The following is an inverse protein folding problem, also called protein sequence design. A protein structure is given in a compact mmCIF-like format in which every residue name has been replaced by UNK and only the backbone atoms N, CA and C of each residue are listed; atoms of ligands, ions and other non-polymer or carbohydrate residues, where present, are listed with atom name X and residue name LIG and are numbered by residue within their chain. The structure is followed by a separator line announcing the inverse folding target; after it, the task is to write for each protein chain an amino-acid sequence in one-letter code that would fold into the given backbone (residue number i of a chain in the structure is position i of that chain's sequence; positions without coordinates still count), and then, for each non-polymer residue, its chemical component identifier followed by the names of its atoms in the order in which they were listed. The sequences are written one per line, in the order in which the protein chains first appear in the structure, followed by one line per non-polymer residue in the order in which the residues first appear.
data_IF_117112227074
#
_entry.id   IF_117112227074
#
_cell.length_a   1.000
_cell.length_b   1.000
_cell.length_c   1.000
_cell.angle_alpha   90.00
_cell.angle_beta   90.00
_cell.angle_gamma   90.00
#
_symmetry.space_group_name_H-M   'P 1'
#
loop_
_entity.id
_entity.type
_entity.pdbx_description
1 polymer ?
#
# COMPACT_ATOMS: atom_id res chain seq x y z
N UNK A 1 1.88 70.85 -23.50
CA UNK A 1 0.73 70.52 -22.12
C UNK A 1 1.56 69.11 -21.36
N UNK A 2 2.62 68.88 -21.90
CA UNK A 2 3.17 67.62 -21.99
C UNK A 2 3.37 66.83 -20.89
N UNK A 3 3.71 67.89 -19.47
CA UNK A 3 3.83 67.32 -18.19
C UNK A 3 3.05 66.52 -17.52
N UNK A 4 1.84 66.51 -17.70
CA UNK A 4 0.82 65.50 -16.86
C UNK A 4 0.53 64.01 -17.49
N UNK A 5 0.73 64.29 -18.79
CA UNK A 5 0.78 62.49 -19.30
C UNK A 5 1.86 61.22 -18.91
N UNK A 6 2.79 61.95 -18.89
CA UNK A 6 3.93 61.46 -18.23
C UNK A 6 4.21 61.05 -16.91
N UNK A 7 3.45 61.67 -16.06
CA UNK A 7 3.40 61.24 -14.54
C UNK A 7 2.38 60.42 -14.65
N UNK A 8 1.68 60.24 -15.20
CA UNK A 8 0.33 59.13 -15.01
C UNK A 8 0.54 57.76 -15.85
N UNK A 9 1.25 57.80 -16.79
CA UNK A 9 2.30 56.73 -17.58
C UNK A 9 3.18 56.36 -16.36
N UNK A 10 4.42 56.87 -15.45
CA UNK A 10 5.11 56.63 -15.15
C UNK A 10 4.70 55.65 -13.68
N UNK A 11 3.82 56.25 -13.01
CA UNK A 11 3.49 55.22 -11.81
C UNK A 11 2.57 53.92 -12.24
N UNK A 12 2.02 54.26 -13.37
CA UNK A 12 1.35 52.87 -13.77
C UNK A 12 2.51 51.72 -13.91
N UNK A 13 3.50 52.28 -14.59
CA UNK A 13 4.92 51.56 -14.65
C UNK A 13 5.59 50.98 -13.71
N UNK A 14 5.72 51.91 -12.39
CA UNK A 14 6.41 51.67 -11.09
C UNK A 14 5.28 50.56 -10.21
N UNK A 15 3.93 50.74 -10.60
CA UNK A 15 2.79 50.17 -9.67
C UNK A 15 2.44 48.56 -10.30
N UNK A 16 3.01 48.36 -11.61
CA UNK A 16 3.23 47.25 -12.31
C UNK A 16 4.42 46.12 -11.82
N UNK A 17 5.47 46.93 -12.01
CA UNK A 17 7.01 46.63 -11.56
C UNK A 17 7.24 46.04 -9.80
N UNK A 18 6.78 47.02 -8.93
CA UNK A 18 6.08 46.86 -7.70
C UNK A 18 5.12 45.68 -7.34
N UNK A 19 4.21 45.15 -8.31
CA UNK A 19 3.05 43.73 -7.92
C UNK A 19 4.28 42.69 -8.40
N UNK A 20 4.48 42.74 -9.58
CA UNK A 20 5.52 41.68 -9.89
C UNK A 20 6.79 41.51 -9.15
N UNK A 21 7.32 42.48 -8.73
CA UNK A 21 8.17 42.40 -7.23
C UNK A 21 8.08 41.54 -6.36
N UNK A 22 6.38 41.70 -5.67
CA UNK A 22 5.55 40.89 -4.69
C UNK A 22 5.72 39.58 -5.16
N UNK A 23 4.68 39.20 -6.30
CA UNK A 23 4.31 37.97 -7.19
C UNK A 23 5.79 37.14 -7.47
N UNK A 24 6.99 37.35 -7.45
CA UNK A 24 7.96 36.76 -7.39
C UNK A 24 8.59 36.80 -5.79
N UNK A 25 8.41 37.52 -4.97
CA UNK A 25 8.58 37.31 -3.90
C UNK A 25 7.86 35.94 -3.47
N UNK A 26 6.30 35.93 -3.15
CA UNK A 26 5.48 34.95 -2.77
C UNK A 26 5.60 33.70 -4.12
N UNK A 27 6.02 33.71 -5.06
CA UNK A 27 6.52 32.33 -5.53
C UNK A 27 7.84 31.64 -4.81
N UNK A 28 8.64 32.47 -4.79
CA UNK A 28 9.43 31.82 -4.23
C UNK A 28 9.64 31.45 -2.64
N UNK A 29 8.37 32.39 -1.87
CA UNK A 29 8.26 31.71 -0.77
C UNK A 29 7.31 30.00 -0.56
N UNK A 30 6.82 30.49 -1.70
CA UNK A 30 5.82 28.72 -2.00
C UNK A 30 6.63 27.66 -2.41
N UNK A 31 7.64 27.68 -3.61
CA UNK A 31 8.69 26.94 -3.11
C UNK A 31 9.35 26.29 -2.31
N UNK A 32 9.61 27.18 -1.78
CA UNK A 32 10.33 26.86 -0.48
C UNK A 32 9.96 26.34 0.18
N UNK A 33 8.06 26.20 0.52
CA UNK A 33 7.21 25.66 1.61
C UNK A 33 7.02 24.40 0.71
N UNK A 34 7.05 24.01 -0.56
CA UNK A 34 6.59 22.84 -1.21
C UNK A 34 7.95 22.05 -1.05
N UNK A 35 9.26 22.52 -0.81
CA UNK A 35 10.26 21.44 -0.64
C UNK A 35 10.13 21.53 0.85
N UNK A 36 9.80 22.01 1.51
CA UNK A 36 10.00 21.79 2.86
C UNK A 36 9.28 20.31 2.99
N UNK A 37 8.01 20.79 2.77
CA UNK A 37 6.92 19.57 2.60
C UNK A 37 7.09 18.18 1.55
N UNK A 38 7.91 18.32 0.26
CA UNK A 38 8.44 17.27 -0.12
C UNK A 38 9.13 16.40 1.02
N UNK A 39 10.36 17.06 1.42
CA UNK A 39 11.34 16.49 2.11
C UNK A 39 10.20 15.61 3.48
N UNK A 40 9.27 16.39 4.10
CA UNK A 40 8.65 15.85 5.14
C UNK A 40 8.30 14.54 4.73
N UNK A 41 7.19 14.06 3.28
CA UNK A 41 6.65 13.09 2.70
C UNK A 41 7.93 12.27 2.68
N UNK A 42 8.56 12.69 2.09
CA UNK A 42 9.79 11.42 1.33
C UNK A 42 10.44 10.64 3.02
N UNK A 43 10.87 11.54 4.25
CA UNK A 43 11.01 11.26 5.46
C UNK A 43 10.04 10.01 5.78
N UNK A 44 8.72 11.02 5.73
CA UNK A 44 7.56 9.67 6.19
C UNK A 44 7.19 8.16 5.61
N UNK A 45 8.04 8.73 4.51
CA UNK A 45 7.72 7.37 3.25
C UNK A 45 9.06 6.22 3.79
N UNK A 46 10.30 6.63 3.98
CA UNK A 46 11.05 5.84 5.04
C UNK A 46 11.00 5.65 6.15
N UNK A 47 10.49 6.35 7.00
CA UNK A 47 9.80 5.43 8.02
C UNK A 47 8.54 4.45 8.38
N UNK A 48 7.87 4.74 7.60
CA UNK A 48 7.16 3.54 6.94
C UNK A 48 7.42 2.79 6.28
N UNK A 49 8.42 2.66 5.07
CA UNK A 49 8.65 1.45 4.48
C UNK A 49 9.66 0.81 5.23
N UNK A 50 10.31 1.42 6.33
CA UNK A 50 11.81 0.58 6.84
C UNK A 50 10.82 -0.13 7.96
N UNK A 51 9.18 -0.32 8.92
CA UNK A 51 8.09 -1.14 9.17
C UNK A 51 8.66 -2.31 8.94
N UNK A 52 9.68 -3.26 9.91
CA UNK A 52 9.57 -4.62 9.16
C UNK A 52 7.84 -5.27 9.18
N UNK A 53 7.75 -5.50 8.17
CA UNK A 53 6.63 -6.69 7.64
C UNK A 53 7.02 -7.75 9.00
N UNK A 54 6.07 -7.98 10.01
CA UNK A 54 6.27 -8.76 10.88
C UNK A 54 6.16 -10.12 9.74
N UNK A 55 6.97 -11.12 9.45
CA UNK A 55 6.83 -12.01 9.03
C UNK A 55 5.80 -12.94 9.43
N UNK A 56 4.44 -13.26 9.06
CA UNK A 56 3.11 -13.46 8.82
C UNK A 56 4.25 -15.13 9.10
N UNK A 57 3.23 -16.15 10.42
CA UNK A 57 3.73 -17.35 9.68
C UNK A 57 2.84 -17.86 8.31
N UNK A 58 3.49 -17.93 8.03
CA UNK A 58 3.16 -18.80 6.28
C UNK A 58 2.48 -19.63 6.92
N UNK A 59 1.23 -19.37 6.81
CA UNK A 59 0.00 -20.50 7.33
C UNK A 59 -0.16 -21.19 6.29
N UNK A 60 1.26 -22.12 6.40
CA UNK A 60 0.77 -23.59 5.61
C UNK A 60 -0.12 -24.32 5.52
N UNK A 61 -1.29 -24.45 4.45
CA UNK A 61 -2.03 -25.16 3.88
C UNK A 61 -2.01 -26.70 4.53
N UNK A 62 -2.86 -26.98 5.36
CA UNK A 62 -2.36 -28.82 5.55
C UNK A 62 -3.26 -29.84 4.76
N UNK A 63 -2.67 -30.43 3.64
CA UNK A 63 -2.98 -30.99 2.56
C UNK A 63 -2.66 -32.03 2.51
N UNK A 64 -3.46 -33.38 2.15
CA UNK A 64 -3.56 -34.75 2.05
C UNK A 64 -2.27 -35.05 0.73
N UNK A 65 -1.24 -35.80 0.85
CA UNK A 65 -0.15 -36.23 -0.21
C UNK A 65 0.29 -37.46 0.05
N UNK A 66 -0.69 -38.21 -0.85
CA UNK A 66 0.00 -40.13 -0.45
C UNK A 66 -0.88 -40.11 0.28
N UNK A 67 -2.36 -39.97 1.17
CA UNK A 67 -2.64 -40.84 2.55
C UNK A 67 -1.56 -39.90 3.79
N UNK A 68 -0.82 -38.83 4.05
CA UNK A 68 -0.31 -38.39 4.65
C UNK A 68 -0.80 -37.04 4.92
N UNK A 69 -0.81 -36.46 5.88
CA UNK A 69 -1.37 -34.96 6.16
C UNK A 69 0.67 -34.29 5.95
N UNK A 70 0.85 -33.38 5.08
CA UNK A 70 1.31 -32.84 4.77
C UNK A 70 1.51 -30.85 5.40
N UNK A 71 2.42 -30.26 5.59
CA UNK A 71 2.00 -29.04 5.76
C UNK A 71 2.73 -28.20 4.34
N UNK A 72 1.73 -27.77 3.40
CA UNK A 72 2.50 -27.27 1.84
C UNK A 72 2.24 -25.89 2.30
N UNK A 73 3.46 -24.83 1.40
CA UNK A 73 3.27 -23.69 0.99
C UNK A 73 1.99 -23.08 -0.27
N UNK A 74 1.53 -22.05 0.19
CA UNK A 74 0.33 -21.66 -0.42
C UNK A 74 0.77 -21.17 -1.89
N UNK A 75 1.76 -21.17 -2.25
CA UNK A 75 2.12 -21.09 -3.82
C UNK A 75 2.97 -22.05 -3.81
N UNK A 76 3.37 -23.49 -3.71
CA UNK A 76 3.77 -24.44 -4.07
C UNK A 76 2.38 -25.35 -4.60
N UNK A 77 2.61 -25.62 -6.23
CA UNK A 77 1.15 -26.47 -6.84
C UNK A 77 1.53 -27.61 -5.74
N UNK A 78 0.47 -28.50 -5.87
CA UNK A 78 0.38 -29.72 -5.15
C UNK A 78 0.63 -30.57 -6.39
N UNK A 79 1.35 -31.25 -6.53
CA UNK A 79 1.43 -32.48 -8.10
C UNK A 79 0.13 -33.34 -8.10
N UNK A 80 -0.05 -32.70 -9.32
CA UNK A 80 -1.69 -33.52 -10.02
C UNK A 80 -1.04 -35.03 -9.97
N UNK A 81 -1.07 -36.14 -9.23
CA UNK A 81 -0.83 -37.10 -9.54
C UNK A 81 -2.09 -37.93 -9.42
N UNK A 82 -2.50 -38.74 -10.57
CA UNK A 82 -3.73 -39.66 -11.31
C UNK A 82 -4.30 -40.05 -9.79
N UNK A 83 -5.03 -39.75 -9.07
CA UNK A 83 -6.00 -40.07 -8.23
C UNK A 83 -6.89 -41.45 -8.41
N UNK A 84 -6.51 -42.76 -8.59
CA UNK A 84 -7.02 -44.01 -9.30
C UNK A 84 -7.94 -44.37 -7.53
N UNK A 85 -9.19 -43.79 -7.83
CA UNK A 85 -9.73 -44.06 -6.62
C UNK A 85 -9.88 -45.13 -6.58
N UNK A 86 -9.59 -46.38 -5.50
CA UNK A 86 -9.74 -47.24 -5.24
C UNK A 86 -11.16 -46.96 -4.30
N UNK A 87 -12.10 -47.55 -4.49
CA UNK A 87 -13.10 -47.49 -3.50
C UNK A 87 -13.23 -48.71 -2.72
N UNK A 88 -12.82 -48.08 -0.99
CA UNK A 88 -12.99 -49.41 -0.24
C UNK A 88 -14.01 -48.98 0.83
N UNK A 89 -15.07 -49.65 0.60
CA UNK A 89 -16.06 -49.94 0.94
C UNK A 89 -15.63 -50.32 2.65
N UNK A 90 -15.86 -49.70 3.65
CA UNK A 90 -15.53 -50.84 4.90
C UNK A 90 -16.62 -50.06 5.79
N UNK A 91 -17.95 -51.80 6.21
CA UNK A 91 -18.88 -51.50 7.12
C UNK A 91 -18.28 -51.57 8.13
N UNK A 92 -18.72 -51.18 9.52
CA UNK A 92 -18.42 -51.55 11.26
C UNK A 92 -19.45 -50.61 11.95
N UNK A 93 -20.54 -51.12 11.77
CA UNK A 93 -21.96 -50.30 12.44
C UNK A 93 -21.92 -51.41 13.75
N UNK A 94 -20.85 -50.94 14.88
CA UNK A 94 -21.23 -51.67 16.35
C UNK A 94 -21.88 -50.81 17.31
N UNK A 95 -23.69 -51.09 17.44
CA UNK A 95 -24.97 -50.89 18.09
C UNK A 95 -25.58 -51.56 18.71
N UNK A 96 -24.99 -51.40 20.39
CA UNK A 96 -26.17 -51.67 21.12
C UNK A 96 -25.37 -52.64 22.55
N UNK A 97 -25.59 -51.75 23.83
CA UNK A 97 -25.09 -51.94 25.07
C UNK A 97 -26.39 -51.78 25.44
N UNK A 98 -26.76 -53.04 25.99
CA UNK A 98 -28.20 -53.12 26.84
C UNK A 98 -27.73 -52.89 28.20
N UNK A 99 -28.12 -52.13 29.26
CA UNK A 99 -27.97 -51.99 30.14
C UNK A 99 -29.58 -51.56 30.56
N UNK A 100 -30.22 -52.44 31.54
CA UNK A 100 -31.41 -52.85 32.00
C UNK A 100 -30.71 -52.62 33.79
N UNK A 101 -31.49 -51.38 34.05
CA UNK A 101 -31.55 -51.42 35.69
C UNK A 101 -32.24 -50.41 36.22
#
# INVERSE_FOLDING_TARGET
MDSVMTGNTTDRINNALAALRSEMFDLRQQDGQLMKQLICINENIKTLSKRPIPARPIRKRMSLVKGRRKFINPNESIPEEDSSSADSDSDDSVSGTENYQ
#
